data_IF_329372359274
#
_entry.id   IF_329372359274
#
_cell.length_a   1.000
_cell.length_b   1.000
_cell.length_c   1.000
_cell.angle_alpha   90.00
_cell.angle_beta   90.00
_cell.angle_gamma   90.00
#
_symmetry.space_group_name_H-M   'P 1'
#
loop_
_entity.id
_entity.type
_entity.pdbx_description
1 polymer ?
#
# COMPACT_ATOMS: atom_id res chain seq x y z
N UNK A 1 50.13 -0.92 -30.02
CA UNK A 1 48.98 -0.90 -28.71
C UNK A 1 47.94 -0.13 -29.22
N UNK A 2 46.42 -0.63 -29.65
CA UNK A 2 45.12 0.06 -29.91
C UNK A 2 44.59 0.04 -28.36
N UNK A 3 44.58 0.90 -27.47
CA UNK A 3 43.72 1.81 -26.63
C UNK A 3 42.02 1.29 -26.60
N UNK A 4 41.45 -0.07 -26.04
CA UNK A 4 40.19 -0.30 -26.04
C UNK A 4 39.53 0.79 -25.29
N UNK A 5 39.03 1.83 -25.11
CA UNK A 5 38.05 2.30 -24.32
C UNK A 5 36.72 1.72 -24.41
N UNK A 6 36.77 0.52 -22.99
CA UNK A 6 35.48 -0.12 -22.82
C UNK A 6 34.41 1.32 -22.98
N UNK A 7 33.39 1.81 -23.66
CA UNK A 7 32.05 2.34 -22.86
C UNK A 7 31.63 1.35 -22.09
N UNK A 8 31.52 1.69 -20.64
CA UNK A 8 30.17 1.71 -19.88
C UNK A 8 29.64 2.49 -20.03
N UNK A 9 28.92 2.09 -20.88
CA UNK A 9 27.36 2.44 -21.13
C UNK A 9 26.77 1.84 -20.25
N UNK A 10 25.97 2.64 -19.08
CA UNK A 10 24.89 2.28 -17.41
C UNK A 10 24.32 2.39 -18.68
N UNK A 11 23.96 1.19 -18.70
CA UNK A 11 22.21 1.06 -19.24
C UNK A 11 21.25 1.50 -17.87
N UNK A 12 20.78 2.75 -18.01
CA UNK A 12 19.58 3.01 -17.01
C UNK A 12 18.22 2.50 -17.13
N UNK A 13 18.19 0.94 -16.87
CA UNK A 13 17.55 -0.19 -17.21
C UNK A 13 15.76 1.48 -16.59
N UNK A 14 15.18 1.67 -17.60
CA UNK A 14 14.14 2.98 -17.60
C UNK A 14 12.68 1.43 -16.85
N UNK A 15 12.46 1.07 -15.68
CA UNK A 15 11.48 0.99 -14.80
C UNK A 15 10.30 0.99 -15.87
N UNK A 16 9.27 0.49 -16.50
CA UNK A 16 8.41 0.72 -17.46
C UNK A 16 7.40 1.48 -16.00
N UNK A 17 6.60 2.09 -16.49
CA UNK A 17 5.34 2.88 -15.42
C UNK A 17 4.05 1.88 -15.34
N UNK A 18 3.44 1.52 -14.55
CA UNK A 18 2.48 0.33 -15.22
C UNK A 18 0.81 1.40 -14.63
N UNK A 19 -0.03 0.94 -15.59
CA UNK A 19 -1.60 1.32 -14.64
C UNK A 19 -1.93 0.24 -13.94
N UNK A 20 -2.29 0.68 -12.55
CA UNK A 20 -2.93 -0.27 -12.00
C UNK A 20 -4.16 -0.16 -11.98
N UNK A 21 -4.76 -0.76 -11.74
CA UNK A 21 -6.74 -0.67 -11.57
C UNK A 21 -7.17 -0.34 -10.41
N UNK A 22 -6.37 0.06 -8.71
CA UNK A 22 -6.63 -0.01 -7.96
C UNK A 22 -5.38 1.14 -6.92
N UNK A 23 -6.15 2.00 -6.29
CA UNK A 23 -5.16 2.28 -5.18
C UNK A 23 -4.49 1.54 -3.78
N UNK A 24 -3.96 1.29 -3.25
CA UNK A 24 -3.85 0.52 -1.84
C UNK A 24 -3.93 1.73 -0.72
N UNK A 25 -5.02 1.48 0.06
CA UNK A 25 -4.91 2.09 1.73
C UNK A 25 -4.43 1.02 2.31
N UNK A 26 -2.83 0.72 2.80
CA UNK A 26 -2.81 -0.20 4.09
C UNK A 26 -3.17 0.39 5.42
N UNK A 27 -3.56 -0.24 6.01
CA UNK A 27 -3.92 -0.32 7.29
C UNK A 27 -3.07 -0.05 8.60
N UNK A 28 -3.21 -0.04 9.60
CA UNK A 28 -2.18 -0.50 10.73
C UNK A 28 -2.51 -2.05 10.91
N UNK A 29 -3.58 -2.56 11.10
CA UNK A 29 -3.63 -3.59 11.11
C UNK A 29 -3.30 -5.12 10.41
N UNK A 30 -3.02 -4.54 8.83
CA UNK A 30 -2.39 -5.13 7.75
C UNK A 30 -0.73 -5.23 8.28
N UNK A 31 -0.65 -4.10 8.32
CA UNK A 31 1.05 -4.13 8.15
C UNK A 31 1.60 -4.53 10.07
N UNK A 32 0.93 -4.46 10.91
CA UNK A 32 1.13 -5.73 11.98
C UNK A 32 0.82 -7.13 11.66
N UNK A 33 0.11 -7.53 10.42
CA UNK A 33 -0.18 -8.96 10.69
C UNK A 33 0.56 -9.04 9.30
N UNK A 34 1.18 -8.59 8.47
CA UNK A 34 2.39 -8.68 7.30
C UNK A 34 3.68 -8.44 8.62
N UNK A 35 4.50 -7.92 9.67
CA UNK A 35 5.47 -8.03 10.26
C UNK A 35 5.43 -9.04 11.00
N UNK A 36 3.88 -10.01 11.28
CA UNK A 36 4.29 -11.33 12.27
C UNK A 36 4.23 -12.48 11.40
N UNK A 37 4.21 -12.15 9.77
CA UNK A 37 4.81 -13.26 9.21
C UNK A 37 5.79 -13.55 8.83
N UNK A 38 6.34 -14.80 8.64
CA UNK A 38 7.76 -15.37 8.57
C UNK A 38 8.74 -14.90 7.59
N UNK A 39 9.49 -14.71 8.26
CA UNK A 39 10.68 -13.64 7.51
C UNK A 39 10.56 -13.48 5.95
N UNK A 40 10.23 -14.65 5.33
CA UNK A 40 10.55 -14.86 3.63
C UNK A 40 9.20 -14.05 3.38
N UNK A 41 8.17 -14.80 3.64
CA UNK A 41 6.32 -14.38 3.44
C UNK A 41 6.62 -12.67 3.32
N UNK A 42 6.95 -12.04 4.27
CA UNK A 42 6.65 -10.33 4.91
C UNK A 42 8.17 -10.04 4.40
N UNK A 43 9.25 -10.13 3.84
CA UNK A 43 9.94 -9.80 2.65
C UNK A 43 9.48 -9.84 1.43
N UNK A 44 8.90 -10.75 0.87
CA UNK A 44 8.11 -10.88 -0.35
C UNK A 44 6.97 -9.77 -0.60
N UNK A 45 5.86 -9.79 0.77
CA UNK A 45 5.12 -8.68 0.78
C UNK A 45 5.70 -7.13 0.19
N UNK A 46 6.48 -6.79 1.18
CA UNK A 46 7.00 -5.47 1.44
C UNK A 46 7.61 -5.47 0.23
N UNK A 47 8.41 -5.68 -0.44
CA UNK A 47 9.11 -5.73 -1.63
C UNK A 47 8.00 -5.71 -2.65
N UNK A 48 7.24 -6.53 -2.97
CA UNK A 48 5.84 -6.69 -3.91
C UNK A 48 5.17 -4.83 -3.65
N UNK A 49 5.01 -4.61 -2.60
CA UNK A 49 4.19 -3.18 -2.51
C UNK A 49 5.49 -2.08 -2.80
N UNK A 50 6.51 -2.49 -2.34
CA UNK A 50 7.28 -1.44 -2.87
C UNK A 50 7.36 -1.13 -4.67
N UNK A 51 7.32 -2.31 -4.93
CA UNK A 51 7.60 -2.27 -6.60
C UNK A 51 6.15 -1.59 -7.45
N UNK A 52 4.68 -1.76 -6.70
CA UNK A 52 3.53 -1.34 -7.21
C UNK A 52 3.85 0.37 -6.44
N UNK A 53 4.17 0.55 -5.51
CA UNK A 53 4.62 2.04 -5.56
C UNK A 53 5.34 3.14 -6.35
N UNK A 54 6.46 1.92 -6.33
CA UNK A 54 7.21 2.72 -7.41
C UNK A 54 7.00 2.98 -8.46
N UNK A 55 6.05 1.76 -9.28
CA UNK A 55 5.83 1.86 -11.26
C UNK A 55 4.34 2.09 -11.23
N UNK A 56 3.64 2.81 -10.19
CA UNK A 56 2.72 3.05 -10.21
C UNK A 56 2.85 4.65 -11.14
N UNK A 57 1.88 4.59 -12.72
CA UNK A 57 1.61 6.00 -13.26
C UNK A 57 1.04 6.93 -12.64
N UNK A 58 -0.54 6.54 -12.29
CA UNK A 58 -1.47 7.92 -11.67
C UNK A 58 -0.71 8.54 -10.56
N UNK A 59 -0.23 7.65 -9.74
CA UNK A 59 0.09 7.94 -8.36
C UNK A 59 1.61 7.04 -8.13
N UNK A 60 2.61 7.96 -8.36
CA UNK A 60 4.26 7.51 -8.51
C UNK A 60 4.61 7.73 -7.08
N UNK A 61 5.22 6.72 -6.20
CA UNK A 61 5.21 6.58 -4.67
C UNK A 61 4.51 7.17 -3.86
N UNK A 62 2.98 7.37 -4.28
CA UNK A 62 2.16 7.52 -3.34
C UNK A 62 0.93 6.24 -3.74
N UNK A 63 1.19 5.33 -4.28
CA UNK A 63 0.18 4.33 -5.04
C UNK A 63 -0.46 3.76 -3.40
N UNK A 64 0.55 3.17 -2.74
CA UNK A 64 -0.19 2.37 -1.12
C UNK A 64 -0.07 3.73 -0.15
N UNK A 65 -0.48 3.97 0.55
CA UNK A 65 -0.86 5.01 1.68
C UNK A 65 -1.27 4.23 3.18
N UNK A 66 -1.16 4.99 3.92
CA UNK A 66 -1.59 4.56 5.11
C UNK A 66 -1.71 6.54 5.57
N UNK A 67 -2.89 6.20 6.79
CA UNK A 67 -3.02 7.62 7.37
C UNK A 67 -1.78 8.00 8.22
N UNK A 68 -1.18 9.16 8.61
CA UNK A 68 -0.18 9.42 8.91
C UNK A 68 -0.61 9.51 10.50
N UNK A 69 -1.82 9.58 11.09
CA UNK A 69 -2.37 9.00 12.55
C UNK A 69 -2.14 7.77 13.02
N UNK A 70 -2.53 6.80 11.72
CA UNK A 70 -2.32 5.57 11.92
C UNK A 70 -0.59 4.72 12.10
N UNK A 71 0.11 5.44 10.98
CA UNK A 71 1.86 5.59 11.00
C UNK A 71 2.35 5.69 11.99
N UNK A 72 1.70 7.23 12.88
CA UNK A 72 2.58 7.54 13.91
C UNK A 72 1.74 7.10 15.28
N UNK A 73 0.97 5.82 15.07
CA UNK A 73 0.24 5.38 16.54
C UNK A 73 1.31 4.65 16.90
N UNK A 74 1.18 4.93 18.56
CA UNK A 74 2.50 4.50 19.58
C UNK A 74 2.75 3.10 19.48
N UNK A 75 1.43 2.25 19.35
CA UNK A 75 1.69 1.11 19.36
C UNK A 75 2.19 -0.10 18.51
N UNK A 76 2.10 0.12 16.89
CA UNK A 76 2.33 0.29 15.67
C UNK A 76 4.03 1.00 15.84
N UNK A 77 4.04 2.36 15.82
CA UNK A 77 5.59 2.28 16.27
C UNK A 77 6.67 1.42 16.96
N UNK A 78 6.17 1.14 18.13
CA UNK A 78 6.52 0.25 19.16
C UNK A 78 7.02 -1.10 18.10
N UNK A 79 5.79 -1.63 17.85
CA UNK A 79 6.33 -3.12 16.91
C UNK A 79 7.12 -2.68 15.78
N UNK A 80 6.82 -1.44 15.50
CA UNK A 80 8.01 -1.83 13.50
C UNK A 80 9.64 -1.61 14.65
N UNK A 81 9.77 -0.50 15.67
CA UNK A 81 10.74 -0.53 16.44
C UNK A 81 11.37 -1.89 16.81
N UNK A 82 10.54 -2.66 17.58
CA UNK A 82 10.96 -3.93 18.25
C UNK A 82 11.94 -4.86 16.83
N UNK A 83 11.34 -4.49 14.95
CA UNK A 83 11.68 -4.98 14.32
C UNK A 83 12.48 -4.11 13.62
N UNK A 84 13.58 -3.46 13.75
CA UNK A 84 14.50 -2.76 13.30
C UNK A 84 14.68 -2.76 11.98
N UNK A 85 15.14 -3.73 11.24
CA UNK A 85 15.45 -4.00 9.95
C UNK A 85 14.35 -4.06 9.25
N UNK A 86 13.08 -3.63 9.04
CA UNK A 86 11.85 -3.73 8.51
C UNK A 86 11.16 -2.19 8.52
N UNK A 87 11.78 -1.36 9.33
CA UNK A 87 11.65 -0.21 9.18
C UNK A 87 11.72 0.83 7.58
N UNK A 88 12.53 0.36 7.43
CA UNK A 88 12.91 0.81 5.76
C UNK A 88 11.54 0.26 4.92
N UNK A 89 11.82 -1.24 4.96
CA UNK A 89 11.05 -1.85 4.36
C UNK A 89 9.44 -1.22 4.46
N UNK A 90 9.07 -0.94 5.48
CA UNK A 90 7.54 -0.47 5.39
C UNK A 90 7.71 1.32 5.06
N UNK A 91 8.66 2.17 5.23
CA UNK A 91 8.23 3.22 4.58
C UNK A 91 8.49 3.28 3.32
N UNK A 92 9.47 2.36 2.55
CA UNK A 92 9.16 1.59 1.30
C UNK A 92 8.07 1.32 0.74
N UNK A 93 7.70 0.45 1.76
CA UNK A 93 5.75 -0.17 0.76
C UNK A 93 5.10 0.61 0.96
N UNK A 94 5.03 1.73 1.76
CA UNK A 94 3.66 2.53 1.82
C UNK A 94 4.08 4.11 2.42
N UNK A 95 3.26 5.11 1.62
CA UNK A 95 3.79 6.42 1.87
C UNK A 95 2.63 6.74 3.15
N UNK A 96 3.09 7.54 4.42
CA UNK A 96 2.25 8.10 5.14
C UNK A 96 1.65 9.33 4.67
N UNK A 97 0.63 9.56 4.74
CA UNK A 97 -0.24 10.76 4.20
C UNK A 97 -0.92 11.32 5.70
N UNK A 98 -0.74 13.10 5.49
CA UNK A 98 -1.86 13.50 5.47
C UNK A 98 -3.30 13.41 5.79
N UNK A 99 -3.48 13.57 6.87
CA UNK A 99 -5.48 13.37 6.80
C UNK A 99 -6.02 14.92 6.45
N UNK A 100 -6.53 14.61 5.38
CA UNK A 100 -7.15 16.08 4.47
C UNK A 100 -8.23 16.41 6.17
N UNK A 101 -8.66 17.82 5.59
CA UNK A 101 -9.66 18.66 6.67
C UNK A 101 -10.39 18.26 7.13
N UNK A 102 -11.34 17.57 6.30
CA UNK A 102 -12.86 17.01 6.63
C UNK A 102 -12.97 15.45 7.32
N UNK A 103 -11.94 15.36 7.40
CA UNK A 103 -11.52 14.00 8.59
C UNK A 103 -10.72 14.28 9.57
N UNK A 104 -10.40 15.60 10.39
CA UNK A 104 -9.91 15.89 11.37
C UNK A 104 -11.23 15.97 12.74
N UNK A 105 -12.25 15.62 11.88
CA UNK A 105 -13.42 15.42 12.94
C UNK A 105 -13.82 14.35 13.49
N UNK A 106 -13.44 13.33 12.32
CA UNK A 106 -13.50 11.93 12.36
C UNK A 106 -12.70 11.15 13.52
N UNK A 107 -13.43 10.00 15.06
CA UNK A 107 -12.67 10.22 15.85
C UNK A 107 -12.59 8.20 15.66
N UNK A 108 -13.49 7.64 14.90
CA UNK A 108 -13.36 6.22 15.05
C UNK A 108 -12.29 6.43 13.39
N UNK A 109 -11.22 5.33 14.05
CA UNK A 109 -10.08 5.28 13.09
C UNK A 109 -11.02 4.36 11.79
N UNK A 110 -11.63 3.57 12.21
CA UNK A 110 -12.09 2.77 10.42
C UNK A 110 -12.64 3.66 9.95
N UNK A 111 -13.97 4.44 10.18
CA UNK A 111 -14.57 5.46 9.72
C UNK A 111 -13.76 6.73 9.18
N UNK A 112 -12.85 6.92 9.67
CA UNK A 112 -11.72 7.67 9.25
C UNK A 112 -10.89 6.84 7.63
N UNK A 113 -10.42 5.88 7.85
CA UNK A 113 -9.94 5.16 6.49
C UNK A 113 -10.97 4.84 5.39
N UNK A 114 -12.10 4.60 5.55
CA UNK A 114 -13.39 4.64 4.73
C UNK A 114 -13.47 5.79 4.15
N UNK A 115 -13.51 7.16 4.55
CA UNK A 115 -13.58 8.03 4.39
C UNK A 115 -12.67 8.93 3.53
N UNK A 116 -11.79 8.25 3.86
CA UNK A 116 -10.37 8.45 3.28
C UNK A 116 -10.07 7.66 1.93
N UNK A 117 -10.63 6.42 1.74
CA UNK A 117 -10.62 5.48 0.61
C UNK A 117 -11.92 6.30 -0.36
N UNK A 118 -12.77 6.53 0.35
CA UNK A 118 -13.71 6.90 -1.15
C UNK A 118 -13.09 8.10 -1.59
N UNK A 119 -12.39 9.61 -0.42
CA UNK A 119 -11.68 11.05 -0.84
C UNK A 119 -10.94 10.27 -2.16
N UNK A 120 -10.08 9.31 -1.97
CA UNK A 120 -9.10 8.54 -3.00
C UNK A 120 -9.54 7.99 -4.10
N UNK A 121 -10.75 7.45 -3.74
CA UNK A 121 -11.56 6.79 -5.14
C UNK A 121 -12.46 7.81 -6.29
N UNK A 122 -12.02 9.41 -5.93
CA UNK A 122 -12.31 10.55 -6.77
C UNK A 122 -11.27 10.49 -7.46
N UNK A 123 -9.86 9.83 -7.82
CA UNK A 123 -8.79 10.51 -8.57
C UNK A 123 -8.47 8.95 -9.31
N UNK A 124 -8.33 8.87 -10.58
CA UNK A 124 -7.22 7.76 -11.11
C UNK A 124 -6.73 6.73 -10.59
N UNK A 125 -7.41 5.32 -10.19
CA UNK A 125 -8.13 4.50 -10.90
C UNK A 125 -9.23 4.35 -10.59
N UNK A 126 -9.80 5.49 -9.54
CA UNK A 126 -11.15 5.41 -9.25
C UNK A 126 -11.64 4.37 -8.45
N UNK A 127 -10.49 3.67 -8.41
CA UNK A 127 -11.07 2.46 -7.62
C UNK A 127 -9.84 2.84 -5.91
N UNK A 128 -10.30 1.89 -4.85
CA UNK A 128 -9.25 2.01 -3.64
C UNK A 128 -9.43 0.80 -3.35
N UNK A 129 -8.11 -0.15 -3.07
CA UNK A 129 -8.58 -1.29 -2.38
C UNK A 129 -7.62 -1.08 -0.58
N UNK A 130 -8.74 -1.10 0.54
CA UNK A 130 -8.25 -0.76 2.06
C UNK A 130 -7.82 -2.21 2.32
N UNK A 131 -6.70 -2.69 2.50
CA UNK A 131 -5.91 -3.89 3.60
C UNK A 131 -6.04 -3.89 4.43
N UNK A 132 -6.42 -4.99 5.11
CA UNK A 132 -6.45 -5.20 6.32
C UNK A 132 -6.62 -6.65 7.05
N UNK A 133 -6.81 -6.85 8.42
CA UNK A 133 -6.53 -7.73 8.86
C UNK A 133 -8.18 -8.53 8.76
N UNK A 134 -8.49 -9.81 9.09
CA UNK A 134 -9.48 -11.14 8.77
C UNK A 134 -10.31 -10.36 10.25
N UNK A 135 -9.89 -9.80 11.48
CA UNK A 135 -10.79 -9.45 12.45
C UNK A 135 -11.10 -7.58 12.06
N UNK A 136 -10.60 -7.28 11.00
CA UNK A 136 -10.97 -5.71 11.17
C UNK A 136 -11.71 -5.81 10.15
N UNK A 137 -11.61 -6.64 8.94
CA UNK A 137 -12.47 -6.88 7.77
C UNK A 137 -13.80 -6.55 8.01
N UNK A 138 -14.68 -7.26 9.04
CA UNK A 138 -15.99 -7.30 9.40
C UNK A 138 -16.55 -5.40 9.68
N UNK A 139 -15.66 -5.19 10.75
CA UNK A 139 -15.85 -3.68 11.00
C UNK A 139 -15.92 -2.98 10.10
N UNK A 140 -14.82 -3.07 8.80
CA UNK A 140 -15.28 -1.98 7.47
C UNK A 140 -16.32 -2.25 6.62
N UNK A 141 -16.69 -3.62 6.88
CA UNK A 141 -17.49 -3.84 5.56
C UNK A 141 -18.99 -3.38 6.37
N UNK A 142 -19.07 -3.43 7.46
CA UNK A 142 -20.55 -3.08 8.93
C UNK A 142 -20.06 -1.12 8.70
N UNK A 143 -19.55 -0.69 8.77
CA UNK A 143 -19.30 0.81 7.89
C UNK A 143 -20.26 1.44 7.83
N UNK A 144 -20.94 2.54 8.48
CA UNK A 144 -21.90 3.44 7.65
C UNK A 144 -21.84 4.00 6.39
N UNK A 145 -20.39 4.70 6.40
CA UNK A 145 -19.71 5.13 5.20
C UNK A 145 -19.78 4.39 4.04
N UNK A 146 -19.88 2.92 3.90
CA UNK A 146 -19.86 1.77 2.83
C UNK A 146 -21.51 1.86 2.29
N UNK A 147 -22.13 1.99 3.01
CA UNK A 147 -23.50 2.61 2.66
C UNK A 147 -23.61 2.61 1.47
N UNK A 148 -24.01 2.10 0.10
CA UNK A 148 -23.82 2.30 -1.25
C UNK A 148 -23.02 2.40 -1.70
N UNK A 149 -21.49 2.38 -1.38
CA UNK A 149 -20.46 1.41 -2.00
C UNK A 149 -20.25 0.74 -2.11
N UNK A 150 -20.35 -0.12 -3.68
CA UNK A 150 -20.71 -1.10 -4.74
C UNK A 150 -19.19 -1.83 -4.84
N UNK A 151 -18.36 -1.04 -5.44
CA UNK A 151 -17.35 -1.01 -6.43
C UNK A 151 -16.15 -0.22 -6.04
N UNK A 152 -16.02 1.38 -5.89
CA UNK A 152 -14.98 2.09 -5.37
C UNK A 152 -14.01 1.95 -4.44
N UNK A 153 -14.97 0.98 -4.04
CA UNK A 153 -13.97 0.89 -2.31
C UNK A 153 -14.27 -0.41 -2.15
N UNK A 154 -12.93 -1.62 -2.28
CA UNK A 154 -13.40 -2.73 -1.90
C UNK A 154 -12.05 -3.19 -0.85
N UNK A 155 -12.44 -3.84 0.33
CA UNK A 155 -11.78 -4.54 0.94
C UNK A 155 -11.39 -5.79 1.45
N UNK A 156 -9.94 -5.78 1.49
CA UNK A 156 -9.06 -7.21 1.29
C UNK A 156 -8.34 -7.80 2.91
N UNK A 157 -8.99 -8.81 3.46
CA UNK A 157 -7.62 -9.40 4.33
C UNK A 157 -6.45 -10.13 3.76
N UNK A 158 -5.69 -10.13 4.86
CA UNK A 158 -4.99 -11.36 4.98
C UNK A 158 -4.18 -12.19 4.07
N UNK A 159 -4.52 -13.09 3.24
CA UNK A 159 -4.27 -13.91 2.17
C UNK A 159 -5.04 -13.35 1.08
N UNK A 160 -6.28 -13.05 1.40
CA UNK A 160 -6.96 -12.11 -0.27
C UNK A 160 -5.96 -10.83 -0.76
N UNK A 161 -5.71 -10.40 0.51
CA UNK A 161 -4.95 -9.20 0.13
C UNK A 161 -3.06 -9.27 -0.16
N UNK A 162 -3.07 -10.66 0.27
CA UNK A 162 -1.73 -10.70 -0.51
C UNK A 162 -1.79 -11.67 -1.56
N UNK A 163 -3.04 -11.99 -2.24
CA UNK A 163 -3.42 -12.48 -3.28
C UNK A 163 -3.70 -10.87 -4.46
N UNK A 164 -4.47 -10.03 -4.15
CA UNK A 164 -4.52 -9.06 -4.91
C UNK A 164 -2.52 -8.10 -5.02
N UNK A 165 -2.53 -8.04 -3.88
CA UNK A 165 -0.48 -7.57 -4.30
C UNK A 165 -0.04 -8.28 -5.24
N UNK A 166 -0.30 -9.80 -5.06
CA UNK A 166 0.40 -10.81 -6.25
C UNK A 166 -0.41 -10.92 -8.19
N UNK A 167 -1.69 -10.30 -7.59
CA UNK A 167 -1.97 -9.95 -8.77
C UNK A 167 -1.32 -8.56 -9.43
N UNK A 168 -1.17 -7.11 -8.73
CA UNK A 168 -0.99 -5.70 -9.14
C UNK A 168 0.46 -5.87 -9.31
N UNK A 169 1.68 -7.28 -8.61
CA UNK A 169 2.95 -7.15 -9.12
C UNK A 169 3.04 -8.02 -10.17
N UNK A 170 2.05 -8.90 -10.73
CA UNK A 170 2.33 -9.41 -11.97
C UNK A 170 1.99 -8.82 -13.25
N UNK A 171 1.07 -7.61 -13.17
CA UNK A 171 0.66 -6.41 -13.88
C UNK A 171 1.85 -5.66 -14.18
N UNK A 172 2.75 -5.51 -13.05
CA UNK A 172 3.96 -4.24 -13.37
C UNK A 172 5.42 -5.14 -13.52
N UNK A 173 5.31 -6.69 -14.44
CA UNK A 173 6.30 -7.37 -14.64
C UNK A 173 6.31 -7.55 -16.25
N UNK A 174 5.28 -6.42 -16.72
CA UNK A 174 4.92 -6.81 -18.43
C UNK A 174 4.74 -8.39 -18.85
N UNK A 175 4.57 -9.22 -18.04
CA UNK A 175 4.04 -10.78 -18.69
C UNK A 175 2.89 -10.54 -18.82
N UNK A 176 1.99 -9.82 -19.57
CA UNK A 176 0.67 -10.53 -20.27
C UNK A 176 1.15 -11.04 -21.68
#
# INVERSE_FOLDING_TARGET
>A
MKNLLKKNSKEVLFLERTLFNFRIVCDKHFLVWVLNQSLLEKRQILRKLMYIKSLSIHHPKNHNVILKSDFEDKDFQNIVKDKLQEQESIHGAVNPNEEPDFLKTEIDSVSKTVRYAIYLSNDKPYKVCILTDDKTQPIYIKNPHMRGITDSVIIKSNQDAVALIDKLYKQSDGFV
#
